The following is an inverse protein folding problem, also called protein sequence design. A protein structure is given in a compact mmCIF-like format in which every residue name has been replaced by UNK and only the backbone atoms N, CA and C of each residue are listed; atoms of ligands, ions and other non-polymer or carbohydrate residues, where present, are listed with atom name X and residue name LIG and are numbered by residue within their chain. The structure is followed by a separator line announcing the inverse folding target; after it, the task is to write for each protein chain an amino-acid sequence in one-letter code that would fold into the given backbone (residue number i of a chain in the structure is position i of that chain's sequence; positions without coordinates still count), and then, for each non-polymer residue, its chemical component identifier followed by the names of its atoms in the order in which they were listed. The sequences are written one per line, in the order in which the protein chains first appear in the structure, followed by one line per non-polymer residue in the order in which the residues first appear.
data_IF_485285881944
#
_entry.id   IF_485285881944
#
_cell.length_a   1.000
_cell.length_b   1.000
_cell.length_c   1.000
_cell.angle_alpha   90.00
_cell.angle_beta   90.00
_cell.angle_gamma   90.00
#
_symmetry.space_group_name_H-M   'P 1'
#
loop_
_entity.id
_entity.type
_entity.pdbx_description
1 polymer ?
#
# COMPACT_ATOMS: atom_id res chain seq x y z
N UNK A 1 20.45 -15.74 -2.18
CA UNK A 1 20.20 -14.09 -1.53
C UNK A 1 18.81 -13.45 -1.12
N UNK A 2 18.81 -13.22 0.18
CA UNK A 2 17.55 -12.79 1.17
C UNK A 2 16.75 -12.04 0.43
N UNK A 3 15.58 -12.33 0.14
CA UNK A 3 14.46 -11.78 -0.75
C UNK A 3 14.16 -10.04 0.59
N UNK A 4 14.41 -9.11 -0.21
CA UNK A 4 14.15 -7.75 0.27
C UNK A 4 12.74 -7.44 1.05
N UNK A 5 11.80 -8.04 0.64
CA UNK A 5 10.79 -8.27 1.05
C UNK A 5 10.01 -9.15 2.10
N UNK A 6 11.01 -9.78 2.34
CA UNK A 6 10.66 -11.02 3.64
C UNK A 6 10.77 -10.18 4.51
N UNK A 7 9.29 -10.51 5.37
CA UNK A 7 8.86 -10.04 7.12
C UNK A 7 10.48 -9.84 7.50
N UNK A 8 11.39 -10.40 7.85
CA UNK A 8 12.76 -10.52 8.20
C UNK A 8 13.40 -8.71 8.19
N UNK A 9 13.41 -9.05 6.60
CA UNK A 9 14.60 -8.02 6.02
C UNK A 9 13.34 -6.51 5.81
N UNK A 10 12.31 -6.52 6.16
CA UNK A 10 11.35 -5.38 5.72
C UNK A 10 11.39 -4.88 7.69
N UNK A 11 11.44 -5.80 8.68
CA UNK A 11 11.51 -5.36 10.09
C UNK A 11 12.29 -4.55 10.64
N UNK A 12 14.03 -4.72 9.20
CA UNK A 12 14.87 -3.79 9.48
C UNK A 12 15.00 -2.40 8.84
N UNK A 13 13.58 -1.65 8.44
CA UNK A 13 13.43 -0.64 8.32
C UNK A 13 12.46 0.06 8.86
N UNK A 14 11.93 -0.56 10.04
CA UNK A 14 11.31 0.30 10.92
C UNK A 14 11.63 1.30 11.18
N UNK A 15 12.67 1.72 11.90
CA UNK A 15 13.57 2.97 12.45
C UNK A 15 13.60 3.98 11.20
N UNK A 16 13.19 3.74 10.16
CA UNK A 16 13.23 4.29 8.78
C UNK A 16 11.95 4.76 8.43
N UNK A 17 11.20 4.41 7.88
CA UNK A 17 9.79 4.41 8.11
C UNK A 17 8.88 4.98 9.31
N UNK A 18 9.54 4.66 10.32
CA UNK A 18 9.08 5.47 11.52
C UNK A 18 9.62 7.29 11.38
N UNK A 19 10.80 7.35 11.36
CA UNK A 19 11.28 8.67 11.38
C UNK A 19 10.51 9.27 9.75
N UNK A 20 10.32 8.74 8.37
CA UNK A 20 9.31 9.35 7.82
C UNK A 20 7.85 9.60 7.85
N UNK A 21 6.93 8.98 8.66
CA UNK A 21 5.98 9.24 9.37
C UNK A 21 6.07 10.56 10.59
N UNK A 22 7.12 10.70 11.47
CA UNK A 22 7.26 11.79 12.02
C UNK A 22 7.55 12.73 11.40
N UNK A 23 8.76 12.74 10.81
CA UNK A 23 8.66 14.03 9.45
C UNK A 23 7.17 14.48 9.11
N UNK A 24 6.67 13.60 7.98
CA UNK A 24 5.16 13.79 7.97
C UNK A 24 4.29 14.57 8.69
N UNK A 25 4.34 13.74 10.05
CA UNK A 25 3.37 14.42 11.13
C UNK A 25 3.79 15.58 11.77
N UNK A 26 5.17 16.06 11.56
CA UNK A 26 5.69 17.21 11.79
C UNK A 26 4.96 18.57 11.51
N UNK A 27 4.72 18.14 10.24
CA UNK A 27 4.59 18.99 9.27
C UNK A 27 3.16 20.11 9.90
N UNK A 28 2.37 19.04 10.59
CA UNK A 28 0.51 18.75 10.29
C UNK A 28 0.54 20.15 11.29
N UNK A 29 -0.43 21.23 11.31
CA UNK A 29 -1.01 22.25 11.48
C UNK A 29 -2.24 22.10 12.51
N UNK A 30 -2.88 22.95 12.37
CA UNK A 30 -4.68 22.47 13.11
C UNK A 30 -5.22 21.85 11.28
N UNK A 31 -5.78 21.88 10.70
CA UNK A 31 -5.86 21.31 9.52
C UNK A 31 -4.86 19.87 8.81
N UNK A 32 -5.31 18.87 8.56
CA UNK A 32 -4.60 18.24 8.03
C UNK A 32 -5.49 17.41 6.53
N UNK A 33 -5.04 17.32 5.70
CA UNK A 33 -5.42 16.10 4.58
C UNK A 33 -4.90 14.55 5.08
N UNK A 34 -5.15 13.47 5.06
CA UNK A 34 -5.06 12.60 5.36
C UNK A 34 -3.98 12.12 4.71
N UNK A 35 -4.86 12.01 3.24
CA UNK A 35 -4.16 11.50 2.22
C UNK A 35 -2.99 12.32 1.35
N UNK A 36 -2.90 13.33 1.71
CA UNK A 36 -2.09 14.06 0.76
C UNK A 36 -0.92 14.92 1.55
N UNK A 37 -0.73 14.50 2.74
CA UNK A 37 0.12 15.19 3.77
C UNK A 37 0.59 13.85 4.43
N UNK A 38 0.07 12.49 4.47
CA UNK A 38 0.37 11.67 4.96
C UNK A 38 0.28 10.23 4.17
N UNK A 39 -0.68 9.81 3.35
CA UNK A 39 -1.09 8.66 3.09
C UNK A 39 -0.08 8.27 1.83
N UNK A 40 -0.21 9.41 1.11
CA UNK A 40 0.55 9.13 -0.74
C UNK A 40 2.01 9.72 -0.46
N UNK A 41 2.36 10.31 0.56
CA UNK A 41 3.80 10.71 0.05
C UNK A 41 5.04 9.25 1.09
N UNK A 42 3.90 9.15 2.16
CA UNK A 42 5.09 7.63 3.05
C UNK A 42 5.34 6.56 2.26
N UNK A 43 4.30 5.56 1.52
CA UNK A 43 4.76 5.03 0.75
C UNK A 43 6.11 4.95 -0.49
N UNK A 44 5.80 6.70 -0.75
CA UNK A 44 6.48 7.08 -2.25
C UNK A 44 7.86 7.04 -1.43
N UNK A 45 7.58 7.71 -0.03
CA UNK A 45 9.17 8.09 0.56
C UNK A 45 9.89 6.87 1.23
N UNK A 46 9.03 6.08 1.34
CA UNK A 46 9.84 4.42 1.66
C UNK A 46 10.63 3.84 0.62
N UNK A 47 9.75 3.42 -0.53
CA UNK A 47 10.10 2.63 -1.77
C UNK A 47 11.48 3.73 -2.02
N UNK A 48 11.51 4.67 -2.39
CA UNK A 48 12.43 5.50 -2.66
C UNK A 48 13.63 5.64 -2.10
N UNK A 49 13.83 5.49 -0.79
CA UNK A 49 14.50 5.23 0.56
C UNK A 49 15.25 3.84 -0.03
N UNK A 50 13.67 2.91 0.08
CA UNK A 50 14.81 1.52 -0.23
C UNK A 50 15.52 1.74 -1.70
N UNK A 51 14.89 1.76 -2.92
CA UNK A 51 15.74 2.21 -3.84
C UNK A 51 17.27 2.94 -3.58
N UNK A 52 17.09 3.66 -2.37
CA UNK A 52 18.56 4.37 -2.65
C UNK A 52 18.69 6.12 -3.34
N UNK A 53 17.15 6.44 -3.26
CA UNK A 53 17.12 7.77 -4.21
C UNK A 53 17.54 9.03 -3.52
N UNK A 54 18.13 10.11 -3.85
CA UNK A 54 18.24 11.28 -2.95
C UNK A 54 16.98 12.09 -2.83
N UNK A 55 17.30 12.54 -1.34
CA UNK A 55 16.19 12.97 -0.52
C UNK A 55 15.02 14.22 -1.71
N UNK A 56 16.07 14.75 -2.32
CA UNK A 56 15.78 16.19 -3.23
C UNK A 56 15.10 15.47 -4.60
N UNK A 57 14.80 14.15 -4.99
CA UNK A 57 14.08 13.98 -5.87
C UNK A 57 12.75 12.99 -5.75
N UNK A 58 12.56 12.92 -4.37
CA UNK A 58 11.28 12.28 -3.71
C UNK A 58 9.75 12.69 -4.48
N UNK A 59 10.01 14.38 -4.36
CA UNK A 59 8.83 14.84 -4.81
C UNK A 59 8.61 14.61 -6.59
N UNK A 60 9.66 14.31 -7.31
CA UNK A 60 9.48 14.06 -8.76
C UNK A 60 9.01 12.49 -9.00
N UNK A 61 9.76 11.56 -8.02
CA UNK A 61 9.33 10.44 -7.81
C UNK A 61 7.57 10.04 -7.53
N UNK A 62 7.21 11.27 -6.19
CA UNK A 62 5.92 10.88 -6.28
C UNK A 62 4.73 11.71 -7.75
N UNK A 63 5.59 12.72 -8.01
CA UNK A 63 4.50 13.02 -9.52
C UNK A 63 4.73 12.26 -10.95
N UNK A 64 5.73 11.30 -11.00
CA UNK A 64 6.05 9.74 -11.87
C UNK A 64 4.80 8.86 -11.61
N UNK A 65 4.71 8.81 -10.03
CA UNK A 65 3.86 7.91 -9.15
C UNK A 65 2.52 8.06 -9.55
N UNK A 66 2.10 9.43 -9.31
CA UNK A 66 0.87 9.68 -10.13
C UNK A 66 0.18 10.24 -11.17
N UNK A 67 0.98 10.65 -11.82
CA UNK A 67 1.01 10.37 -13.30
C UNK A 67 0.84 8.92 -14.10
N UNK A 68 1.57 8.07 -13.10
CA UNK A 68 1.34 6.90 -13.64
C UNK A 68 0.19 5.56 -13.46
N UNK A 69 -0.67 6.11 -11.92
CA UNK A 69 -1.65 5.64 -11.63
C UNK A 69 -3.55 6.94 -12.00
N UNK A 70 -2.62 7.45 -13.10
CA UNK A 70 -3.74 8.36 -13.91
C UNK A 70 -4.20 9.71 -12.99
N UNK A 71 -3.47 9.67 -12.35
CA UNK A 71 -4.13 11.23 -10.70
C UNK A 71 -3.16 12.15 -11.26
N UNK A 72 -1.86 12.49 -12.52
CA UNK A 72 -1.37 13.64 -12.57
C UNK A 72 -1.53 14.05 -13.67
N UNK A 73 -2.31 13.44 -14.96
CA UNK A 73 -2.31 13.89 -16.10
C UNK A 73 -1.51 14.45 -17.14
N UNK A 74 -0.05 13.70 -16.94
CA UNK A 74 1.27 14.05 -17.73
C UNK A 74 1.54 12.32 -18.05
N UNK A 75 1.75 12.69 -18.94
CA UNK A 75 3.19 11.40 -19.59
C UNK A 75 4.20 10.90 -19.06
N UNK A 76 4.37 10.68 -17.91
CA UNK A 76 5.75 11.27 -17.27
C UNK A 76 6.55 9.79 -17.64
N UNK A 77 5.91 8.47 -18.13
CA UNK A 77 6.65 7.20 -18.15
C UNK A 77 7.96 6.91 -19.09
N UNK A 78 8.00 7.49 -19.61
CA UNK A 78 9.52 8.60 -20.02
C UNK A 78 10.94 8.40 -19.25
N UNK A 79 10.34 9.87 -18.85
CA UNK A 79 11.39 10.91 -17.32
C UNK A 79 11.49 9.80 -16.42
N UNK A 80 10.54 8.68 -16.00
CA UNK A 80 10.70 8.16 -15.16
C UNK A 80 11.93 6.77 -15.70
N UNK A 81 11.74 6.29 -16.77
CA UNK A 81 12.16 5.24 -16.92
C UNK A 81 13.61 5.91 -17.50
N UNK A 82 13.87 7.00 -17.50
CA UNK A 82 15.26 7.47 -18.07
C UNK A 82 16.12 8.10 -16.61
N UNK A 83 15.54 8.26 -15.64
CA UNK A 83 15.75 8.58 -14.31
C UNK A 83 16.21 7.51 -13.86
N UNK A 84 15.85 5.78 -13.87
CA UNK A 84 15.64 4.87 -13.01
C UNK A 84 17.06 4.05 -14.19
N UNK A 85 16.83 4.08 -15.43
CA UNK A 85 18.24 4.01 -16.23
C UNK A 85 19.76 4.13 -15.39
N UNK A 86 19.15 5.65 -15.46
CA UNK A 86 21.01 6.30 -14.52
C UNK A 86 20.97 5.63 -13.33
N UNK A 87 20.41 5.73 -12.22
CA UNK A 87 20.55 5.43 -11.44
C UNK A 87 20.78 3.70 -11.20
N UNK A 88 20.47 2.49 -11.99
CA UNK A 88 20.69 1.64 -12.15
C UNK A 88 22.59 1.23 -12.87
N UNK A 89 22.90 2.26 -14.14
CA UNK A 89 23.96 2.59 -14.34
C UNK A 89 25.43 2.81 -13.49
N UNK A 90 24.60 3.77 -12.56
CA UNK A 90 25.07 4.24 -11.28
C UNK A 90 25.59 3.25 -10.01
N UNK A 91 24.41 2.36 -9.65
CA UNK A 91 24.87 1.14 -8.95
C UNK A 91 25.70 0.15 -9.53
N UNK A 92 25.70 0.02 -10.94
CA UNK A 92 26.73 -0.98 -11.55
C UNK A 92 27.62 -0.38 -11.65
N UNK A 93 28.39 0.89 -11.59
CA UNK A 93 29.85 1.35 -11.71
C UNK A 93 29.79 1.62 -10.18
N UNK A 94 29.35 1.97 -9.20
CA UNK A 94 29.58 2.09 -7.84
C UNK A 94 28.36 1.41 -7.33
N UNK A 95 28.30 0.27 -6.64
CA UNK A 95 27.54 -0.56 -5.82
C UNK A 95 26.95 0.17 -4.40
N UNK A 96 25.59 0.37 -4.10
CA UNK A 96 25.65 0.91 -2.68
C UNK A 96 24.41 -0.56 -1.88
N UNK A 97 23.98 -0.39 -0.42
CA UNK A 97 22.83 -0.33 0.22
C UNK A 97 21.59 -0.94 -0.07
N UNK A 98 21.26 -1.08 -1.29
CA UNK A 98 19.98 -0.73 -2.02
C UNK A 98 19.31 -1.19 -2.21
N UNK A 99 18.04 -1.32 -2.78
CA UNK A 99 17.52 -1.96 -3.35
C UNK A 99 17.81 -2.35 -4.96
N UNK A 100 17.95 -1.18 -6.13
CA UNK A 100 18.72 -1.77 -7.04
C UNK A 100 20.00 -2.60 -7.34
N UNK A 101 21.02 -2.07 -6.43
CA UNK A 101 22.32 -2.89 -6.02
C UNK A 101 21.90 -4.55 -5.85
N UNK A 102 20.79 -4.27 -4.93
CA UNK A 102 20.61 -5.73 -4.81
C UNK A 102 20.22 -7.09 -5.85
N UNK A 103 19.46 -5.89 -6.42
CA UNK A 103 18.75 -6.64 -7.68
C UNK A 103 19.43 -6.99 -8.86
N UNK A 104 20.48 -5.90 -9.25
CA UNK A 104 21.75 -6.08 -9.93
C UNK A 104 22.55 -7.25 -10.15
N UNK A 105 22.63 -7.95 -8.64
CA UNK A 105 23.58 -8.78 -8.23
C UNK A 105 22.61 -9.76 -7.68
N UNK A 106 21.17 -10.39 -8.12
CA UNK A 106 20.60 -11.16 -8.25
C UNK A 106 20.72 -12.08 -9.06
N UNK A 107 20.14 -13.72 -9.17
CA UNK A 107 20.19 -14.17 -10.12
C UNK A 107 19.20 -15.29 -9.89
N UNK A 108 17.85 -15.50 -10.76
CA UNK A 108 17.03 -16.01 -11.03
C UNK A 108 17.44 -17.34 -11.91
N UNK A 109 16.57 -18.41 -11.41
CA UNK A 109 16.93 -19.19 -12.87
C UNK A 109 18.20 -19.73 -13.06
N UNK A 110 19.14 -19.37 -12.74
CA UNK A 110 20.61 -19.30 -13.44
C UNK A 110 20.97 -18.07 -14.00
N UNK A 111 20.29 -17.02 -13.76
CA UNK A 111 20.21 -15.97 -14.79
C UNK A 111 20.29 -14.80 -14.21
N UNK A 112 20.96 -13.66 -14.93
CA UNK A 112 20.67 -12.56 -14.04
C UNK A 112 20.06 -11.34 -14.85
N UNK A 113 18.84 -10.49 -14.15
CA UNK A 113 17.62 -9.73 -14.68
C UNK A 113 18.45 -9.03 -15.84
N UNK A 114 17.91 -9.20 -16.49
CA UNK A 114 18.18 -8.01 -17.83
C UNK A 114 17.61 -6.67 -17.36
N UNK A 115 18.22 -5.59 -17.78
CA UNK A 115 18.01 -4.19 -17.61
C UNK A 115 16.61 -3.46 -18.29
N UNK A 116 15.52 -4.24 -18.90
CA UNK A 116 14.29 -4.31 -19.33
C UNK A 116 13.77 -4.83 -18.16
N UNK A 117 14.26 -5.71 -17.58
CA UNK A 117 13.22 -6.74 -16.28
C UNK A 117 13.73 -5.81 -15.07
N UNK A 118 14.37 -5.40 -15.16
CA UNK A 118 15.12 -4.49 -13.87
C UNK A 118 14.27 -3.17 -13.92
N UNK A 119 13.98 -2.76 -14.77
CA UNK A 119 13.13 -1.45 -15.12
C UNK A 119 11.62 -1.59 -15.18
N UNK A 120 11.39 -2.73 -15.80
CA UNK A 120 10.34 -3.43 -15.86
C UNK A 120 9.62 -3.43 -13.68
N UNK A 121 10.58 -3.67 -13.57
CA UNK A 121 10.21 -4.65 -11.50
C UNK A 121 10.03 -3.23 -10.76
N UNK A 122 11.54 -2.11 -11.17
CA UNK A 122 11.27 -0.98 -10.64
C UNK A 122 10.27 0.00 -10.92
N UNK A 123 9.56 -0.06 -11.49
CA UNK A 123 8.32 0.54 -12.05
C UNK A 123 6.96 0.29 -11.02
N UNK A 124 6.94 -1.59 -11.44
CA UNK A 124 6.03 -1.82 -10.56
C UNK A 124 5.80 -1.60 -9.17
N UNK A 125 6.86 -1.90 -8.79
CA UNK A 125 7.31 -1.66 -7.40
C UNK A 125 6.50 -0.16 -6.86
N UNK A 126 6.95 0.76 -7.96
CA UNK A 126 6.63 2.00 -7.61
C UNK A 126 5.09 2.27 -7.86
N UNK A 127 4.37 1.69 -8.58
CA UNK A 127 2.92 1.81 -9.00
C UNK A 127 2.12 0.66 -8.24
N UNK A 128 2.36 -0.03 -7.99
CA UNK A 128 2.09 -1.21 -6.67
C UNK A 128 1.48 -0.67 -5.47
N UNK A 129 2.93 -0.57 -5.09
CA UNK A 129 2.87 -0.32 -3.49
C UNK A 129 2.96 1.01 -3.00
N UNK A 130 2.36 2.24 -4.32
CA UNK A 130 1.96 3.91 -3.93
C UNK A 130 -0.03 3.44 -3.33
N UNK A 131 -0.45 3.35 -4.27
CA UNK A 131 -2.08 3.00 -4.48
C UNK A 131 -2.38 2.65 -3.37
N UNK A 132 -2.22 1.33 -3.16
CA UNK A 132 -2.62 0.61 -2.54
C UNK A 132 -2.66 0.66 -0.86
N UNK A 133 -1.12 1.12 -0.30
CA UNK A 133 -0.70 1.27 0.59
C UNK A 133 -1.79 2.69 1.66
N UNK A 134 -1.43 4.06 0.52
CA UNK A 134 -2.07 4.95 0.60
C UNK A 134 -3.64 5.03 1.01
N UNK A 135 -4.61 4.08 -0.29
CA UNK A 135 -5.73 3.61 0.71
C UNK A 135 -6.13 2.66 1.83
N UNK A 136 -4.76 2.17 2.25
CA UNK A 136 -4.99 1.45 2.90
C UNK A 136 -5.03 2.54 4.41
N UNK A 137 -4.21 3.25 4.56
CA UNK A 137 -4.32 3.67 5.38
C UNK A 137 -5.11 5.06 5.50
N UNK A 138 -5.77 5.51 4.37
CA UNK A 138 -6.80 6.46 4.07
C UNK A 138 -7.67 5.92 4.67
N UNK A 139 -8.30 4.76 4.13
CA UNK A 139 -9.43 3.65 4.62
C UNK A 139 -9.50 3.56 6.48
N UNK A 140 -8.05 2.99 6.86
CA UNK A 140 -7.86 2.98 8.51
C UNK A 140 -8.37 4.01 9.46
N UNK A 141 -8.10 5.37 8.46
CA UNK A 141 -8.76 6.20 9.38
C UNK A 141 -9.62 7.09 9.28
N UNK A 142 -10.45 6.75 8.32
CA UNK A 142 -12.06 6.98 7.64
C UNK A 142 -13.02 6.13 8.65
N UNK A 143 -12.11 4.97 8.63
CA UNK A 143 -12.74 4.14 9.74
C UNK A 143 -13.03 4.58 11.18
N UNK A 144 -11.78 4.99 11.34
CA UNK A 144 -11.31 5.37 13.06
C UNK A 144 -12.62 6.53 13.05
N UNK A 145 -12.73 7.57 12.26
CA UNK A 145 -13.07 8.60 12.45
C UNK A 145 -15.07 7.81 12.70
N UNK A 146 -15.43 7.48 11.87
CA UNK A 146 -16.84 6.73 12.13
C UNK A 146 -16.65 6.22 13.00
N UNK A 147 -15.81 5.43 13.52
CA UNK A 147 -16.16 3.96 14.44
C UNK A 147 -15.10 4.32 15.80
N UNK A 148 -15.79 5.53 16.75
CA UNK A 148 -15.33 6.02 17.85
C UNK A 148 -15.04 5.24 18.49
N UNK A 149 -15.42 3.95 18.70
CA UNK A 149 -15.53 2.96 20.17
C UNK A 149 -14.24 2.18 19.24
N UNK A 150 -13.70 1.93 18.22
CA UNK A 150 -12.02 1.50 17.57
C UNK A 150 -10.93 2.25 17.83
N UNK A 151 -11.09 3.83 18.45
CA UNK A 151 -10.19 4.35 18.35
C UNK A 151 -10.18 4.36 19.86
N UNK A 152 -10.92 3.86 21.00
CA UNK A 152 -10.99 4.08 22.49
C UNK A 152 -10.29 2.71 22.68
N UNK A 153 -10.53 1.63 21.69
CA UNK A 153 -9.91 0.23 21.97
C UNK A 153 -8.41 0.08 21.93
N UNK A 154 -8.20 0.83 20.47
CA UNK A 154 -6.78 0.69 19.87
C UNK A 154 -6.10 1.84 20.59
N UNK A 155 -6.69 3.05 21.19
CA UNK A 155 -5.81 3.83 22.25
C UNK A 155 -5.55 3.31 23.83
N UNK A 156 -6.53 2.42 23.93
CA UNK A 156 -6.36 1.90 25.61
C UNK A 156 -5.21 0.65 25.53
N UNK A 157 -5.29 0.04 23.79
CA UNK A 157 -4.47 -1.25 23.96
C UNK A 157 -3.72 -0.79 22.68
N UNK A 158 -2.46 -0.55 22.38
CA UNK A 158 -1.40 -0.08 21.02
C UNK A 158 -1.30 -1.21 20.59
N UNK A 159 -1.28 -2.47 21.35
CA UNK A 159 -0.64 -3.93 20.52
C UNK A 159 -1.58 -4.31 19.55
N UNK A 160 -3.29 -3.74 19.48
CA UNK A 160 -4.17 -4.24 18.56
C UNK A 160 -4.00 -3.52 17.65
N UNK A 161 -3.05 -2.75 17.50
CA UNK A 161 -3.19 -1.94 16.25
C UNK A 161 -2.59 -3.00 14.91
N UNK A 162 -1.59 -3.44 14.89
CA UNK A 162 -0.96 -5.11 14.62
C UNK A 162 -1.85 -5.76 13.76
N UNK A 163 -3.25 -5.95 14.92
CA UNK A 163 -4.51 -6.72 14.44
C UNK A 163 -5.12 -6.15 13.49
N UNK A 164 -5.70 -5.14 14.05
CA UNK A 164 -6.15 -3.94 13.53
C UNK A 164 -6.25 -3.93 12.18
N UNK A 165 -4.15 -3.32 11.72
CA UNK A 165 -4.39 -3.30 10.09
C UNK A 165 -5.23 -4.47 9.20
N UNK A 166 -4.67 -5.72 9.97
CA UNK A 166 -4.97 -6.64 9.12
C UNK A 166 -6.95 -6.80 8.81
N UNK A 167 -7.65 -6.28 9.88
CA UNK A 167 -8.83 -5.90 10.15
C UNK A 167 -9.43 -4.43 8.75
N UNK A 168 -8.44 -3.70 9.27
CA UNK A 168 -8.75 -2.71 8.16
C UNK A 168 -8.63 -3.04 6.48
N UNK A 169 -7.63 -4.12 6.04
CA UNK A 169 -7.60 -4.64 4.84
C UNK A 169 -8.41 -5.73 4.56
N UNK A 170 -9.25 -6.60 5.61
CA UNK A 170 -10.34 -7.23 5.57
C UNK A 170 -11.46 -6.36 5.20
N UNK A 171 -12.20 -5.12 6.08
CA UNK A 171 -12.99 -4.38 6.18
C UNK A 171 -12.98 -3.69 5.06
N UNK A 172 -12.09 -2.59 5.04
CA UNK A 172 -12.29 -2.35 3.51
C UNK A 172 -10.93 -2.11 2.75
N UNK A 173 -11.16 -3.44 1.95
CA UNK A 173 -10.03 -3.63 0.93
C UNK A 173 -9.38 -2.81 -0.20
N UNK A 174 -8.41 -2.11 0.15
CA UNK A 174 -7.73 -1.10 -1.03
C UNK A 174 -8.04 -2.04 -1.85
N UNK A 175 -7.69 -3.23 -2.55
CA UNK A 175 -7.77 -2.93 -4.04
C UNK A 175 -9.07 -4.28 -3.68
N UNK A 176 -10.07 -3.85 -4.51
CA UNK A 176 -11.72 -4.85 -4.81
C UNK A 176 -11.64 -5.73 -5.30
N UNK A 177 -11.18 -6.11 -6.44
CA UNK A 177 -10.72 -6.74 -7.05
C UNK A 177 -9.93 -7.22 -8.11
N UNK A 178 -9.38 -8.92 -8.77
CA UNK A 178 -8.60 -8.65 -9.68
C UNK A 178 -8.74 -9.40 -10.59
N UNK A 179 -8.76 -9.12 -12.35
CA UNK A 179 -8.70 -10.11 -13.22
C UNK A 179 -7.91 -11.19 -13.47
N UNK A 180 -8.60 -12.46 -14.12
CA UNK A 180 -7.92 -13.68 -14.40
C UNK A 180 -8.59 -13.77 -16.17
N UNK A 181 -7.74 -14.64 -16.65
CA UNK A 181 -8.18 -15.06 -18.02
C UNK A 181 -7.85 -16.76 -18.05
N UNK A 182 -9.00 -17.19 -18.45
CA UNK A 182 -9.04 -18.73 -17.94
C UNK A 182 -8.31 -19.23 -19.09
N UNK A 183 -7.11 -20.76 -18.77
CA UNK A 183 -6.35 -20.55 -19.87
C UNK A 183 -6.18 -22.03 -20.41
N UNK A 184 -7.80 -22.90 -19.86
CA UNK A 184 -8.27 -23.69 -20.43
C UNK A 184 -10.16 -23.77 -19.91
N UNK A 185 -10.82 -24.81 -20.55
CA UNK A 185 -12.12 -25.13 -19.66
C UNK A 185 -12.18 -25.24 -18.47
N UNK A 186 -12.90 -24.61 -17.86
CA UNK A 186 -13.02 -25.16 -16.43
C UNK A 186 -14.32 -24.72 -16.13
N UNK A 187 -14.72 -25.27 -14.86
CA UNK A 187 -16.20 -25.00 -13.89
C UNK A 187 -15.54 -24.77 -12.59
N UNK A 188 -15.97 -22.99 -12.58
CA UNK A 188 -15.81 -21.70 -11.46
C UNK A 188 -17.63 -21.48 -10.60
N UNK A 189 -17.74 -22.30 -9.33
CA UNK A 189 -18.58 -22.43 -8.55
C UNK A 189 -20.15 -23.13 -9.41
N UNK A 190 -19.52 -24.00 -9.92
CA UNK A 190 -20.42 -24.87 -11.19
C UNK A 190 -20.80 -24.28 -12.15
N UNK A 191 -20.13 -23.18 -12.46
CA UNK A 191 -20.47 -21.71 -14.12
C UNK A 191 -19.58 -22.49 -14.91
N UNK A 192 -19.66 -22.84 -16.44
CA UNK A 192 -18.63 -23.01 -17.24
C UNK A 192 -18.29 -21.60 -17.32
N UNK A 193 -16.88 -21.76 -17.95
CA UNK A 193 -15.92 -20.33 -17.92
C UNK A 193 -15.08 -21.38 -18.81
N UNK A 194 -14.92 -20.39 -20.12
CA UNK A 194 -14.36 -21.29 -21.75
C UNK A 194 -12.58 -20.78 -21.49
N UNK A 195 -11.78 -21.47 -22.20
CA UNK A 195 -10.20 -21.05 -22.60
C UNK A 195 -10.98 -19.37 -23.23
N UNK A 196 -9.97 -18.59 -22.47
CA UNK A 196 -9.77 -17.08 -23.11
C UNK A 196 -10.71 -16.40 -22.08
N UNK A 197 -11.77 -16.71 -21.82
CA UNK A 197 -13.34 -15.93 -20.71
C UNK A 197 -12.36 -15.26 -19.51
N UNK A 198 -12.65 -14.13 -19.05
CA UNK A 198 -11.90 -12.98 -18.11
C UNK A 198 -13.19 -13.48 -17.20
N UNK A 199 -12.23 -13.71 -16.21
CA UNK A 199 -12.81 -13.85 -14.66
C UNK A 199 -12.59 -12.62 -13.61
N UNK A 200 -13.29 -12.24 -12.87
CA UNK A 200 -13.02 -11.21 -11.90
C UNK A 200 -13.52 -11.59 -10.73
N UNK A 201 -12.33 -11.90 -9.70
CA UNK A 201 -12.73 -12.25 -8.39
C UNK A 201 -12.80 -10.74 -7.52
N UNK A 202 -13.77 -10.87 -7.25
CA UNK A 202 -14.23 -9.51 -5.91
C UNK A 202 -13.59 -10.04 -4.38
N UNK A 203 -12.43 -9.59 -4.15
CA UNK A 203 -11.72 -9.55 -3.00
C UNK A 203 -12.79 -9.10 -2.03
N UNK A 204 -13.54 -7.57 -2.24
CA UNK A 204 -13.85 -6.87 -1.13
C UNK A 204 -15.36 -7.46 -0.92
N UNK A 205 -15.67 -8.10 -1.46
CA UNK A 205 -17.01 -9.34 -1.57
C UNK A 205 -16.38 -10.46 -0.79
N UNK A 206 -15.66 -11.37 -1.06
CA UNK A 206 -14.74 -12.47 -0.46
C UNK A 206 -14.34 -11.98 1.18
N UNK A 207 -13.49 -11.18 0.97
CA UNK A 207 -13.39 -10.53 2.50
C UNK A 207 -14.76 -10.30 3.38
N UNK A 208 -16.07 -10.31 2.98
CA UNK A 208 -17.14 -10.36 3.82
C UNK A 208 -17.85 -11.23 3.49
N UNK A 209 -17.57 -12.38 3.30
CA UNK A 209 -18.27 -13.78 3.54
C UNK A 209 -18.48 -14.00 4.69
N UNK A 210 -20.08 -14.82 4.96
CA UNK A 210 -20.25 -14.83 5.66
C UNK A 210 -20.07 -16.24 5.94
N UNK A 211 -19.91 -17.17 5.23
CA UNK A 211 -19.60 -18.67 5.03
C UNK A 211 -17.82 -18.39 5.80
N UNK A 212 -17.43 -17.73 5.79
CA UNK A 212 -16.20 -16.98 6.18
C UNK A 212 -15.51 -16.32 7.55
N UNK A 213 -16.36 -15.78 7.41
CA UNK A 213 -16.30 -14.15 8.64
C UNK A 213 -17.39 -14.30 9.32
N UNK A 214 -17.38 -14.64 11.13
CA UNK A 214 -18.40 -14.23 11.52
C UNK A 214 -18.74 -12.75 11.67
N UNK A 215 -20.25 -12.59 11.55
CA UNK A 215 -20.20 -10.88 11.44
C UNK A 215 -19.68 -9.94 10.48
N UNK A 216 -19.56 -10.57 9.19
CA UNK A 216 -18.22 -10.24 8.37
C UNK A 216 -18.30 -8.04 8.61
N UNK A 217 -19.85 -7.64 8.61
CA UNK A 217 -20.10 -5.80 8.18
C UNK A 217 -20.12 -5.50 9.59
N UNK A 218 -19.18 -6.33 10.88
CA UNK A 218 -18.98 -5.70 11.83
C UNK A 218 -17.08 -5.51 12.04
N UNK A 219 -16.33 -4.24 12.17
CA UNK A 219 -15.09 -3.82 12.14
C UNK A 219 -14.42 -4.55 13.61
N UNK A 220 -14.25 -5.82 13.90
CA UNK A 220 -13.35 -6.36 15.32
C UNK A 220 -11.74 -6.11 15.27
N UNK A 221 -10.94 -5.32 15.74
CA UNK A 221 -9.62 -4.87 15.79
C UNK A 221 -8.82 -6.36 15.90
N UNK A 222 -9.55 -7.13 16.90
CA UNK A 222 -8.52 -8.66 17.33
C UNK A 222 -9.05 -9.76 16.49
N UNK A 223 -9.87 -9.84 15.47
CA UNK A 223 -10.36 -10.89 14.54
C UNK A 223 -9.35 -11.96 14.68
N UNK A 224 -9.55 -12.97 15.16
CA UNK A 224 -9.22 -13.96 14.45
C UNK A 224 -10.35 -15.21 14.83
N UNK A 225 -9.92 -16.36 13.53
CA UNK A 225 -9.08 -15.88 12.47
C UNK A 225 -9.60 -15.21 11.85
N UNK A 226 -8.43 -14.49 11.09
CA UNK A 226 -9.10 -13.61 9.95
C UNK A 226 -8.03 -13.52 8.44
N UNK A 227 -8.56 -14.91 7.76
CA UNK A 227 -7.89 -14.94 6.26
C UNK A 227 -8.41 -14.50 5.12
N UNK A 228 -7.92 -13.07 5.54
CA UNK A 228 -8.49 -11.82 4.52
C UNK A 228 -7.70 -12.19 2.97
N UNK A 229 -8.44 -12.07 1.81
CA UNK A 229 -7.58 -12.12 0.81
C UNK A 229 -7.04 -10.59 0.26
N UNK A 230 -6.89 -9.44 0.97
CA UNK A 230 -6.81 -8.08 0.58
C UNK A 230 -5.35 -8.60 0.07
N UNK A 231 -4.16 -9.10 0.35
CA UNK A 231 -3.27 -9.30 -0.41
C UNK A 231 -3.18 -10.30 -1.60
N UNK A 232 -3.86 -11.02 -1.88
CA UNK A 232 -4.53 -11.94 -2.91
C UNK A 232 -4.38 -13.58 -2.07
N UNK A 233 -3.73 -14.42 -2.32
CA UNK A 233 -3.23 -15.71 -2.67
C UNK A 233 -2.87 -16.61 -3.76
N UNK A 234 -1.99 -17.99 -3.80
CA UNK A 234 -1.39 -18.49 -4.26
C UNK A 234 0.00 -17.68 -5.09
N UNK A 235 0.66 -17.98 -6.46
CA UNK A 235 1.63 -17.60 -6.54
C UNK A 235 1.39 -16.11 -6.94
N UNK A 236 0.45 -15.43 -7.40
CA UNK A 236 0.39 -13.88 -7.22
C UNK A 236 0.33 -13.30 -5.47
N UNK A 237 0.90 -14.10 -4.73
CA UNK A 237 1.00 -13.33 -3.36
C UNK A 237 1.02 -12.34 -3.46
N UNK A 238 0.67 -10.85 -2.45
CA UNK A 238 1.32 -9.43 -2.47
C UNK A 238 3.04 -9.50 -1.95
N UNK A 239 3.72 -9.31 -3.12
CA UNK A 239 5.42 -9.39 -2.55
C UNK A 239 5.42 -8.19 -1.63
N UNK A 240 4.78 -7.10 -1.49
CA UNK A 240 5.08 -5.99 -0.90
C UNK A 240 3.98 -5.92 0.89
N UNK A 241 3.61 -7.42 0.87
CA UNK A 241 2.59 -7.47 2.18
C UNK A 241 3.31 -7.18 3.30
N UNK A 242 4.37 -7.37 3.85
CA UNK A 242 5.18 -7.65 4.71
C UNK A 242 5.03 -5.77 5.56
N UNK A 243 5.65 -5.39 4.21
CA UNK A 243 6.32 -3.52 4.16
C UNK A 243 4.99 -2.79 3.90
N UNK A 244 3.84 -3.04 3.50
CA UNK A 244 2.52 -2.65 3.85
C UNK A 244 1.82 -2.15 5.02
N UNK A 245 2.08 -3.53 5.82
CA UNK A 245 1.76 -4.17 7.06
C UNK A 245 2.76 -2.95 8.21
N UNK A 246 3.75 -3.09 7.74
CA UNK A 246 5.10 -2.17 8.26
C UNK A 246 4.21 -0.74 8.03
N UNK A 247 4.11 -0.04 7.12
CA UNK A 247 3.79 1.57 6.78
C UNK A 247 2.30 1.64 7.51
N UNK A 248 1.60 0.73 7.53
CA UNK A 248 0.44 1.07 7.83
C UNK A 248 0.06 1.03 9.61
N UNK A 249 0.66 -0.08 10.13
CA UNK A 249 1.45 -0.31 11.65
C UNK A 249 1.94 0.74 12.16
N UNK A 250 3.05 1.49 11.33
CA UNK A 250 3.66 2.69 11.76
C UNK A 250 2.78 3.66 11.78
N UNK A 251 2.46 4.27 11.06
CA UNK A 251 1.47 5.25 10.42
C UNK A 251 -0.03 5.44 11.49
N UNK A 252 -0.50 4.17 11.74
CA UNK A 252 -1.59 4.34 12.60
C UNK A 252 -1.27 4.36 14.15
N UNK A 253 -0.37 3.77 14.20
CA UNK A 253 0.23 4.26 16.06
C UNK A 253 0.44 5.66 16.28
N UNK A 254 1.41 5.96 15.40
CA UNK A 254 1.52 7.75 15.63
C UNK A 254 0.22 8.26 14.97
N UNK A 255 -0.34 7.89 14.33
CA UNK A 255 -1.89 8.64 14.26
C UNK A 255 -3.08 8.69 15.82
N UNK A 256 -2.80 7.47 16.18
CA UNK A 256 -3.50 6.90 17.75
C UNK A 256 -3.33 8.45 18.44
N UNK A 257 -2.38 9.39 18.37
CA UNK A 257 -2.04 9.96 19.39
C UNK A 257 -2.93 11.70 18.81
N UNK A 258 -3.24 11.51 18.01
CA UNK A 258 -4.11 12.67 17.38
C UNK A 258 -5.31 12.79 17.09
N UNK A 259 -5.70 11.08 17.08
CA UNK A 259 -7.16 10.46 16.36
C UNK A 259 -8.27 11.15 17.66
N UNK A 260 -7.58 11.22 19.20
CA UNK A 260 -8.73 11.81 20.10
C UNK A 260 -9.35 13.38 19.59
N UNK A 261 -8.46 13.95 18.97
CA UNK A 261 -8.68 15.69 18.48
C UNK A 261 -8.89 15.78 17.06
N UNK A 262 -9.06 14.72 16.67
CA UNK A 262 -9.26 14.62 15.05
C UNK A 262 -10.67 14.77 14.91
N UNK A 263 -11.29 15.52 13.63
CA UNK A 263 -13.12 15.42 13.15
C UNK A 263 -12.77 15.53 11.63
N UNK A 264 -13.83 15.02 10.92
CA UNK A 264 -13.96 15.21 9.67
C UNK A 264 -14.11 16.63 9.49
N UNK A 265 -13.53 17.05 8.88
CA UNK A 265 -14.17 18.08 7.98
C UNK A 265 -14.99 18.45 7.60
N UNK A 266 -15.87 19.61 7.01
CA UNK A 266 -17.20 19.56 6.50
C UNK A 266 -16.82 19.19 4.96
N UNK A 267 -16.82 18.13 4.29
CA UNK A 267 -16.40 17.78 3.18
C UNK A 267 -17.60 16.32 2.07
N UNK A 268 -17.48 16.67 1.24
CA UNK A 268 -18.16 15.64 0.23
C UNK A 268 -17.11 14.68 0.16
N UNK A 269 -16.84 13.28 0.60
CA UNK A 269 -16.03 12.63 0.30
C UNK A 269 -16.13 12.10 -1.21
N UNK A 270 -15.11 12.06 -1.74
CA UNK A 270 -14.90 11.91 -3.37
C UNK A 270 -13.72 10.48 -3.50
N UNK A 271 -14.85 9.43 -4.18
CA UNK A 271 -14.25 8.60 -4.47
C UNK A 271 -12.91 8.39 -5.28
N UNK A 272 -12.07 7.87 -4.96
CA UNK A 272 -10.99 7.89 -6.09
C UNK A 272 -11.72 7.33 -7.51
N UNK A 273 -11.35 7.77 -8.57
CA UNK A 273 -12.23 7.05 -10.00
C UNK A 273 -11.96 6.07 -10.80
N UNK A 274 -11.47 5.03 -9.73
CA UNK A 274 -11.47 4.01 -10.43
C UNK A 274 -12.05 2.71 -9.13
N UNK A 275 -12.98 1.80 -9.88
CA UNK A 275 -13.98 0.88 -9.55
C UNK A 275 -12.53 -0.28 -8.85
N UNK A 276 -11.96 -0.65 -9.16
CA UNK A 276 -10.74 -1.73 -9.03
C UNK A 276 -9.98 -1.70 -7.08
N UNK A 277 -10.22 -0.13 -6.74
CA UNK A 277 -9.40 0.07 -5.63
C UNK A 277 -10.91 1.38 -5.13
N UNK A 278 -10.78 1.12 -3.67
CA UNK A 278 -11.40 1.70 -2.77
C UNK A 278 -10.73 2.72 -1.94
N UNK A 279 -10.78 4.20 -1.84
CA UNK A 279 -10.13 5.21 -1.36
C UNK A 279 -10.66 6.31 -1.41
N UNK A 280 -10.67 7.55 -1.11
CA UNK A 280 -10.72 9.17 -1.62
C UNK A 280 -9.63 9.71 -1.53
N UNK A 281 -9.97 10.75 -2.64
CA UNK A 281 -9.25 11.71 -3.24
C UNK A 281 -8.50 12.86 -2.11
N UNK A 282 -9.67 13.23 -1.05
CA UNK A 282 -8.88 13.50 0.34
C UNK A 282 -9.67 13.39 1.26
N UNK A 283 -9.18 13.63 2.75
CA UNK A 283 -9.55 13.09 3.39
C UNK A 283 -9.06 14.18 5.04
N UNK A 284 -9.69 15.29 4.64
CA UNK A 284 -9.73 16.56 5.56
C UNK A 284 -10.31 16.77 6.85
N UNK A 285 -9.39 16.56 8.16
CA UNK A 285 -9.58 16.57 9.19
C UNK A 285 -9.26 17.85 10.02
N UNK A 286 -9.85 18.25 11.20
CA UNK A 286 -9.64 19.24 11.63
C UNK A 286 -9.01 18.40 13.21
N UNK A 287 -8.22 19.74 13.60
CA UNK A 287 -7.10 18.79 15.13
C UNK A 287 -7.38 20.04 16.38
N UNK A 288 -8.39 19.51 16.92
CA UNK A 288 -9.02 20.94 18.34
C UNK A 288 -7.69 20.69 19.23
N UNK A 289 -7.62 22.31 19.98
CA UNK A 289 -6.50 22.05 20.88
C UNK A 289 -6.26 21.53 22.20
#
# INVERSE_FOLDING_TARGET
MADPFSAPNVELLEGRVRAIVEELLSEVGREMDVITDLAVPLPVMVIADMLGLPKGDLWKFKEWSDDLVGVGGRDSMGELLEYLQRRIEERRASPRRDLISALLGSVVEGEKLTDRELLGFLVLLLVAGNETTTNLIGNSVLTMLERKDVVGRLAADPRLVTTAVEEFLRYRSPVQGVFRVAKEDMKVGGVEVKEGDMVFAWIGSANRDEEKFQDPDQFVPDRRPNPHLAFGAGVHTCLGAPLARLEGRLALTALLRLLPRMKLSEQKLEPIGNWIFLGVRHLRVELSS
#
